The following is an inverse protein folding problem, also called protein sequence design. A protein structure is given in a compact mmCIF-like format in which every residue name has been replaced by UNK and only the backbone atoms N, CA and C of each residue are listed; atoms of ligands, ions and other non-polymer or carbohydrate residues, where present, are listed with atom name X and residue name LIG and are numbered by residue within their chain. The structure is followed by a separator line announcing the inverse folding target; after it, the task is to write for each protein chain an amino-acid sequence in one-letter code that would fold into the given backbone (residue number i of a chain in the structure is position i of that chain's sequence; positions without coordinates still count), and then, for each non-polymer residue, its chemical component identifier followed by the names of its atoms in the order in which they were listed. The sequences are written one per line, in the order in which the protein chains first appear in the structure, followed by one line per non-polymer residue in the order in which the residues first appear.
data_IF_421889338693
#
_entry.id   IF_421889338693
#
_cell.length_a   1.000
_cell.length_b   1.000
_cell.length_c   1.000
_cell.angle_alpha   90.00
_cell.angle_beta   90.00
_cell.angle_gamma   90.00
#
_symmetry.space_group_name_H-M   'P 1'
#
loop_
_entity.id
_entity.type
_entity.pdbx_description
1 polymer ?
#
# COMPACT_ATOMS: atom_id res chain seq x y z
N UNK A 1 3.18 -1.66 3.05
CA UNK A 1 3.89 -2.82 2.20
C UNK A 1 2.66 -3.40 1.51
N UNK A 2 1.74 -4.33 2.20
CA UNK A 2 0.58 -4.43 0.92
C UNK A 2 -0.74 -3.75 0.13
N UNK A 3 -1.14 -2.55 1.08
CA UNK A 3 -1.78 -1.81 0.15
C UNK A 3 -0.65 -0.76 -0.93
N UNK A 4 0.47 -0.35 -0.54
CA UNK A 4 0.78 0.79 -1.14
C UNK A 4 1.71 0.79 -2.21
N UNK A 5 2.54 -0.39 -1.91
CA UNK A 5 4.19 -0.85 -1.92
C UNK A 5 4.04 -0.69 -3.63
N UNK A 6 3.03 -2.05 -4.11
CA UNK A 6 3.10 -2.08 -5.79
C UNK A 6 2.80 -0.70 -6.05
N UNK A 7 2.29 0.00 -5.75
CA UNK A 7 1.49 1.34 -6.55
C UNK A 7 2.81 2.74 -6.51
N UNK A 8 3.48 2.11 -5.44
CA UNK A 8 4.60 3.44 -5.08
C UNK A 8 5.77 2.70 -6.11
N UNK A 9 5.69 1.36 -6.27
CA UNK A 9 6.92 0.44 -7.74
C UNK A 9 6.23 1.41 -8.79
N UNK A 10 5.50 1.39 -8.93
CA UNK A 10 4.56 1.86 -10.42
C UNK A 10 5.16 3.29 -10.86
N UNK A 11 4.79 4.19 -9.88
CA UNK A 11 5.10 5.38 -10.41
C UNK A 11 6.21 6.03 -10.11
N UNK A 12 7.28 5.11 -8.84
CA UNK A 12 8.67 6.01 -9.25
C UNK A 12 9.58 4.99 -10.03
N UNK A 13 8.67 3.59 -10.77
CA UNK A 13 9.46 2.75 -11.16
C UNK A 13 10.88 2.11 -10.02
N UNK A 14 11.26 0.69 -10.31
CA UNK A 14 12.18 0.06 -9.94
C UNK A 14 13.32 1.10 -8.88
N UNK A 15 13.70 2.12 -10.18
CA UNK A 15 15.29 2.46 -10.03
C UNK A 15 15.48 3.21 -9.08
N UNK A 16 14.36 4.40 -9.23
CA UNK A 16 14.02 5.40 -7.81
C UNK A 16 13.43 4.68 -6.71
N UNK A 17 12.71 3.79 -6.68
CA UNK A 17 11.72 3.66 -5.34
C UNK A 17 12.81 2.43 -4.87
N UNK A 18 13.88 1.72 -5.26
CA UNK A 18 15.22 1.08 -4.44
C UNK A 18 16.71 2.66 -3.73
N UNK A 19 16.38 3.42 -4.70
CA UNK A 19 17.04 4.47 -3.74
C UNK A 19 16.51 5.14 -2.93
N UNK A 20 14.79 5.46 -3.04
CA UNK A 20 14.47 5.96 -1.98
C UNK A 20 14.21 5.09 -0.51
N UNK A 21 13.76 3.46 -0.97
CA UNK A 21 13.91 2.39 0.22
C UNK A 21 15.49 2.25 0.67
N UNK A 22 16.25 2.57 -0.12
CA UNK A 22 17.86 2.49 0.34
C UNK A 22 18.20 3.63 1.68
N UNK A 23 17.95 4.78 1.55
CA UNK A 23 17.59 6.30 2.00
C UNK A 23 16.91 6.38 3.12
N UNK A 24 15.83 5.71 3.06
CA UNK A 24 15.25 5.86 4.32
C UNK A 24 15.66 4.60 5.47
N UNK A 25 16.23 3.03 4.62
CA UNK A 25 16.33 2.36 5.32
C UNK A 25 18.06 2.54 6.28
N UNK A 26 18.45 3.23 5.49
CA UNK A 26 19.89 3.71 5.86
C UNK A 26 19.84 4.88 7.34
N UNK A 27 18.42 5.89 6.65
CA UNK A 27 18.37 6.72 7.94
C UNK A 27 18.13 5.90 9.42
N UNK A 28 17.49 5.30 9.16
CA UNK A 28 16.48 4.01 10.17
C UNK A 28 17.74 2.91 10.68
N UNK A 29 18.36 2.69 10.14
CA UNK A 29 19.82 1.57 10.37
C UNK A 29 20.70 2.40 11.16
N UNK A 30 20.90 3.99 11.17
CA UNK A 30 21.77 4.66 11.77
C UNK A 30 21.04 4.70 13.00
N UNK A 31 19.70 5.15 12.79
CA UNK A 31 18.72 5.39 14.58
C UNK A 31 19.18 4.29 14.95
N UNK A 32 19.18 2.84 14.64
CA UNK A 32 19.40 2.14 15.48
C UNK A 32 20.43 1.85 16.05
N UNK A 33 21.88 2.08 15.56
CA UNK A 33 22.91 2.02 15.70
C UNK A 33 23.10 3.20 17.23
N UNK A 34 22.62 4.24 16.67
CA UNK A 34 22.29 5.08 18.38
C UNK A 34 21.48 4.51 19.30
N UNK A 35 20.39 3.82 18.88
CA UNK A 35 18.99 3.12 20.41
C UNK A 35 20.24 2.24 20.74
N UNK A 36 20.85 1.52 19.73
CA UNK A 36 22.05 0.17 20.67
C UNK A 36 22.84 0.99 21.45
N UNK A 37 23.79 2.09 21.03
CA UNK A 37 24.51 2.45 22.16
C UNK A 37 23.53 3.08 23.33
N UNK A 38 22.28 3.31 23.69
CA UNK A 38 21.63 4.19 24.26
C UNK A 38 21.28 2.76 25.17
N UNK A 39 20.79 2.07 24.58
CA UNK A 39 20.53 0.46 25.51
C UNK A 39 21.70 -0.32 26.15
N UNK A 40 23.04 0.52 25.80
CA UNK A 40 24.14 -0.63 26.42
C UNK A 40 25.02 0.14 27.39
N UNK A 41 24.64 1.78 27.98
CA UNK A 41 25.08 2.38 28.56
C UNK A 41 23.75 2.54 30.17
N UNK A 42 24.51 2.00 30.88
CA UNK A 42 23.90 2.01 32.11
C UNK A 42 23.11 1.08 32.66
N UNK A 43 22.35 0.47 33.53
CA UNK A 43 21.27 -0.63 33.58
C UNK A 43 20.47 -0.20 33.83
N UNK A 44 19.86 -1.26 32.62
CA UNK A 44 18.42 -1.11 31.89
C UNK A 44 17.25 -1.38 33.01
N UNK A 45 15.97 -0.85 33.47
CA UNK A 45 15.60 -1.35 34.59
C UNK A 45 13.82 -1.33 33.72
N UNK A 46 12.87 -1.76 34.25
CA UNK A 46 11.60 -2.11 33.94
C UNK A 46 10.75 -1.20 33.07
N UNK A 47 11.06 0.02 32.45
CA UNK A 47 10.14 1.32 32.09
C UNK A 47 10.09 1.66 30.54
N UNK A 48 10.51 0.38 29.57
CA UNK A 48 10.59 0.82 28.49
C UNK A 48 11.50 2.00 27.60
N UNK A 49 10.81 2.12 26.27
CA UNK A 49 11.69 3.24 25.35
C UNK A 49 11.96 4.49 26.24
N UNK A 50 11.48 5.67 26.84
CA UNK A 50 10.84 6.33 27.54
C UNK A 50 12.21 6.32 28.70
N UNK A 51 11.69 5.48 29.54
CA UNK A 51 12.43 5.58 30.80
C UNK A 51 13.95 5.48 30.35
N UNK A 52 14.26 4.24 29.20
CA UNK A 52 15.37 4.05 28.71
C UNK A 52 16.00 5.62 28.24
N UNK A 53 15.37 6.30 27.33
CA UNK A 53 16.10 7.80 26.94
C UNK A 53 16.23 8.65 27.79
N UNK A 54 15.62 8.50 28.43
CA UNK A 54 15.39 10.14 29.66
C UNK A 54 16.58 9.50 30.88
N UNK A 55 16.53 8.37 31.31
CA UNK A 55 17.20 8.15 31.54
C UNK A 55 19.04 8.22 31.27
N UNK A 56 19.27 8.04 30.61
CA UNK A 56 20.97 8.41 29.94
C UNK A 56 21.07 9.55 28.95
N UNK A 57 19.94 10.65 28.73
CA UNK A 57 20.02 11.71 27.86
C UNK A 57 19.95 12.88 28.58
N UNK A 58 18.99 12.18 30.00
CA UNK A 58 18.17 13.74 30.83
C UNK A 58 17.08 13.68 30.78
N UNK A 59 16.59 14.10 31.55
CA UNK A 59 14.92 14.90 31.49
C UNK A 59 14.01 15.62 30.82
N UNK A 60 14.46 16.62 30.27
CA UNK A 60 14.45 17.58 29.05
C UNK A 60 14.42 16.94 27.42
N UNK A 61 15.56 16.10 27.02
CA UNK A 61 15.58 15.25 26.36
C UNK A 61 14.93 14.26 25.84
N UNK A 62 14.55 13.67 27.22
CA UNK A 62 14.01 12.41 27.08
C UNK A 62 12.12 12.56 26.86
N UNK A 63 11.60 13.74 27.83
CA UNK A 63 10.51 14.70 27.59
C UNK A 63 9.88 14.68 26.14
N UNK A 64 10.90 15.72 25.45
CA UNK A 64 10.93 15.96 23.99
C UNK A 64 10.55 15.19 23.14
N UNK A 65 11.40 14.04 23.26
CA UNK A 65 11.04 12.92 22.56
C UNK A 65 10.14 11.96 22.75
N UNK A 66 9.99 12.08 23.86
CA UNK A 66 8.74 11.06 24.57
C UNK A 66 7.23 11.90 23.77
N UNK A 67 6.93 13.14 23.77
CA UNK A 67 6.04 13.71 23.55
C UNK A 67 6.09 13.60 21.51
N UNK A 68 6.36 13.43 21.15
CA UNK A 68 6.84 13.19 19.75
C UNK A 68 6.73 11.79 19.17
N UNK A 69 7.03 11.36 19.94
CA UNK A 69 6.83 9.54 19.54
C UNK A 69 5.28 8.97 20.55
N UNK A 70 4.65 9.70 21.37
CA UNK A 70 3.13 9.60 21.71
C UNK A 70 2.78 10.26 20.41
N UNK A 71 2.78 11.16 19.87
CA UNK A 71 2.12 12.10 19.01
C UNK A 71 2.31 11.26 17.94
N UNK A 72 3.37 10.75 17.09
CA UNK A 72 3.69 9.85 16.42
C UNK A 72 2.53 8.36 15.85
N UNK A 73 2.66 7.64 17.43
CA UNK A 73 2.16 6.80 18.09
C UNK A 73 1.11 6.44 17.33
N UNK A 74 0.38 8.14 18.50
CA UNK A 74 -1.13 8.32 18.25
C UNK A 74 -1.80 8.04 16.29
N UNK A 75 -1.16 9.08 15.96
CA UNK A 75 -1.46 9.14 14.55
C UNK A 75 -0.90 8.27 13.09
N UNK A 76 -0.22 7.08 13.94
CA UNK A 76 -0.04 5.65 13.76
C UNK A 76 -1.14 5.03 13.64
N UNK A 77 -2.07 4.92 14.84
CA UNK A 77 -3.22 4.25 14.82
C UNK A 77 -3.94 4.60 13.95
N UNK A 78 -4.00 5.53 13.82
CA UNK A 78 -5.30 6.23 12.98
C UNK A 78 -5.20 5.95 11.55
N UNK A 79 -3.77 5.90 11.21
CA UNK A 79 -3.27 5.70 9.86
C UNK A 79 -3.71 3.39 9.56
N UNK A 80 -3.52 3.10 10.86
CA UNK A 80 -3.98 1.41 10.96
C UNK A 80 -5.61 1.55 10.72
N UNK A 81 -6.36 2.14 11.16
CA UNK A 81 -7.65 2.26 11.03
C UNK A 81 -7.96 2.58 10.24
N UNK A 82 -8.07 3.50 9.55
CA UNK A 82 -8.66 4.05 7.95
C UNK A 82 -7.91 2.92 7.28
N UNK A 83 -6.58 2.24 7.13
CA UNK A 83 -6.14 1.10 6.32
C UNK A 83 -7.11 0.10 6.19
N UNK A 84 -7.77 -0.05 7.72
CA UNK A 84 -8.31 -1.21 7.84
C UNK A 84 -9.90 -0.97 7.65
N UNK A 85 -10.17 -0.11 7.36
CA UNK A 85 -11.72 0.21 7.01
C UNK A 85 -11.84 0.52 5.15
N UNK A 86 -10.43 0.99 4.86
CA UNK A 86 -10.06 0.55 3.07
C UNK A 86 -10.51 -0.87 2.68
N UNK A 87 -9.61 -1.53 3.54
CA UNK A 87 -9.76 -3.29 3.02
C UNK A 87 -11.23 -3.88 3.04
N UNK A 88 -11.75 -3.11 4.31
CA UNK A 88 -13.09 -3.96 4.54
C UNK A 88 -14.17 -3.45 3.48
N UNK A 89 -14.08 -1.93 3.14
CA UNK A 89 -15.01 -1.72 2.32
C UNK A 89 -15.27 -1.76 1.13
N UNK A 90 -13.37 -1.80 0.55
CA UNK A 90 -13.33 -2.06 -0.88
C UNK A 90 -13.26 -4.22 -1.39
N UNK A 91 -12.65 -4.82 -0.58
CA UNK A 91 -12.21 -5.73 -0.46
C UNK A 91 -12.74 -6.81 -0.22
N UNK A 92 -13.90 -6.57 1.00
CA UNK A 92 -14.27 -7.76 1.84
C UNK A 92 -15.74 -7.53 1.54
N UNK A 93 -15.97 -6.17 1.60
CA UNK A 93 -17.44 -6.30 1.99
C UNK A 93 -17.65 -4.79 0.54
N UNK A 94 -17.79 -4.80 -0.44
CA UNK A 94 -18.14 -3.48 -1.01
C UNK A 94 -19.56 -3.21 -1.63
N UNK A 95 -20.40 -4.17 -0.74
CA UNK A 95 -22.09 -3.68 -1.11
C UNK A 95 -22.66 -3.00 0.41
N UNK A 96 -22.11 -2.72 1.51
CA UNK A 96 -22.45 -2.15 2.82
C UNK A 96 -22.01 -0.55 2.38
N UNK A 97 -21.20 -0.04 1.32
CA UNK A 97 -20.83 1.40 1.65
C UNK A 97 -22.39 1.89 1.42
N UNK A 98 -22.43 3.28 1.99
CA UNK A 98 -23.41 4.06 2.48
C UNK A 98 -23.60 5.39 0.90
N UNK A 99 -24.19 5.02 -0.35
CA UNK A 99 -24.75 5.14 -1.27
C UNK A 99 -24.33 4.19 -2.29
N UNK A 100 -24.06 2.72 -2.25
CA UNK A 100 -23.96 1.80 -2.91
C UNK A 100 -22.16 1.92 -3.67
N UNK A 101 -22.06 0.68 -4.94
CA UNK A 101 -20.45 1.02 -5.73
C UNK A 101 -20.47 1.90 -6.27
N UNK A 102 -21.55 2.47 -6.71
CA UNK A 102 -21.21 3.78 -7.73
C UNK A 102 -20.30 5.57 -6.58
N UNK A 103 -20.60 4.94 -5.46
CA UNK A 103 -19.59 5.78 -4.52
C UNK A 103 -18.36 5.75 -4.29
N UNK A 104 -17.77 4.76 -4.60
CA UNK A 104 -16.29 4.51 -4.55
C UNK A 104 -15.76 5.45 -5.64
N UNK A 105 -16.13 5.86 -6.72
CA UNK A 105 -15.34 7.00 -7.71
C UNK A 105 -15.10 8.71 -7.20
N UNK A 106 -15.87 9.26 -5.72
CA UNK A 106 -16.07 10.10 -5.54
C UNK A 106 -14.79 10.01 -4.35
N UNK A 107 -13.48 10.51 -4.57
CA UNK A 107 -12.66 10.71 -3.88
C UNK A 107 -12.41 11.96 -2.96
N UNK A 108 -13.90 13.32 -3.44
CA UNK A 108 -13.90 14.46 -2.79
C UNK A 108 -13.46 14.21 -1.63
N UNK A 109 -13.17 14.94 -0.98
CA UNK A 109 -12.58 15.22 0.55
C UNK A 109 -14.44 15.78 1.32
N UNK A 110 -15.33 15.81 1.02
CA UNK A 110 -16.32 16.11 1.02
C UNK A 110 -17.44 14.56 0.53
N UNK A 111 -16.97 14.27 -0.28
CA UNK A 111 -17.91 12.58 -0.66
C UNK A 111 -17.98 12.08 -0.03
N UNK A 112 -18.77 11.09 -0.49
CA UNK A 112 -20.08 10.24 0.16
C UNK A 112 -18.60 9.30 0.34
N UNK A 113 -17.80 8.62 -0.47
CA UNK A 113 -17.17 7.84 0.13
C UNK A 113 -16.04 8.36 1.39
N UNK A 114 -15.74 9.61 1.66
CA UNK A 114 -14.62 9.92 2.96
C UNK A 114 -15.77 10.10 3.97
N UNK A 115 -16.73 10.73 3.77
CA UNK A 115 -18.11 10.10 4.76
C UNK A 115 -17.97 9.01 5.54
N UNK A 116 -18.12 7.61 4.06
CA UNK A 116 -18.07 6.45 4.62
C UNK A 116 -16.78 6.34 6.07
N UNK A 117 -15.43 6.50 5.19
CA UNK A 117 -14.54 6.67 5.86
C UNK A 117 -14.43 6.58 7.24
N UNK A 118 -14.92 8.22 8.07
CA UNK A 118 -14.72 8.63 9.02
C UNK A 118 -15.94 7.66 9.61
N UNK A 119 -17.44 7.60 9.21
CA UNK A 119 -17.78 6.88 10.05
C UNK A 119 -17.77 4.86 10.27
N UNK A 120 -17.21 4.62 9.33
CA UNK A 120 -16.74 3.00 9.58
C UNK A 120 -15.38 3.42 10.38
N UNK A 121 -14.79 4.52 10.31
CA UNK A 121 -13.23 4.63 11.27
C UNK A 121 -13.87 5.06 12.52
N UNK A 122 -14.79 5.84 12.80
CA UNK A 122 -15.08 5.79 14.29
C UNK A 122 -15.38 4.86 14.89
N UNK A 123 -16.21 4.05 14.25
CA UNK A 123 -17.08 2.72 15.04
C UNK A 123 -15.84 2.32 15.26
N UNK A 124 -14.66 1.63 14.32
CA UNK A 124 -13.94 0.85 14.59
C UNK A 124 -12.55 1.46 15.58
N UNK A 125 -12.65 2.49 16.01
CA UNK A 125 -11.94 3.31 17.25
C UNK A 125 -12.64 3.32 18.24
N UNK A 126 -14.03 3.44 18.67
CA UNK A 126 -14.63 3.02 19.36
C UNK A 126 -14.76 0.90 20.17
N UNK A 127 -14.70 0.49 19.30
CA UNK A 127 -14.45 -0.70 19.12
C UNK A 127 -13.09 -1.44 20.13
N UNK A 128 -12.12 -0.69 19.46
CA UNK A 128 -10.43 -1.28 19.59
C UNK A 128 -10.81 -0.24 21.05
N UNK A 129 -10.70 0.86 21.53
CA UNK A 129 -11.34 1.45 22.53
C UNK A 129 -11.90 0.65 23.35
N UNK A 130 -12.98 0.30 23.71
CA UNK A 130 -13.44 -1.22 24.31
C UNK A 130 -12.54 -2.38 24.57
N UNK A 131 -11.93 -2.69 23.67
CA UNK A 131 -11.09 -3.66 23.36
C UNK A 131 -9.50 -3.62 24.59
N UNK A 132 -9.12 -2.48 24.20
CA UNK A 132 -8.52 -1.96 25.18
C UNK A 132 -8.79 -1.68 26.44
N UNK A 133 -9.69 -1.40 26.74
CA UNK A 133 -10.49 -1.00 28.04
C UNK A 133 -10.66 -2.27 29.55
N UNK A 134 -11.35 -3.30 28.11
CA UNK A 134 -11.24 -4.80 28.77
C UNK A 134 -10.18 -5.30 29.28
N UNK A 135 -8.64 -5.22 29.02
CA UNK A 135 -7.68 -5.39 29.54
C UNK A 135 -6.72 -5.76 28.43
N UNK A 136 -5.48 -5.28 28.55
CA UNK A 136 -4.31 -5.56 27.60
C UNK A 136 -3.67 -6.86 26.83
N UNK A 137 -3.78 -7.35 28.56
CA UNK A 137 -3.53 -9.00 28.69
C UNK A 137 -4.04 -10.11 27.71
N UNK A 138 -5.31 -9.75 27.20
CA UNK A 138 -5.91 -10.23 25.62
C UNK A 138 -5.89 -9.95 24.77
N UNK A 139 -4.66 -8.85 24.52
CA UNK A 139 -4.81 -8.56 22.97
C UNK A 139 -2.97 -8.81 22.67
N UNK A 140 -2.17 -9.14 24.34
CA UNK A 140 -0.92 -9.87 24.19
C UNK A 140 -0.89 -11.54 23.71
N UNK A 141 -1.72 -12.13 23.67
CA UNK A 141 -2.18 -13.73 23.40
C UNK A 141 -2.26 -13.94 21.79
N UNK A 142 -2.97 -12.46 21.20
CA UNK A 142 -2.78 -12.59 19.57
C UNK A 142 -1.95 -12.11 18.77
N UNK A 143 -1.01 -11.58 19.81
CA UNK A 143 0.18 -10.88 19.13
C UNK A 143 1.09 -11.70 18.41
N UNK A 144 1.19 -13.30 18.58
CA UNK A 144 2.00 -13.95 17.63
C UNK A 144 1.70 -14.83 16.63
N UNK A 145 0.25 -14.74 16.73
CA UNK A 145 -1.04 -15.31 15.60
C UNK A 145 -0.76 -13.79 14.65
N UNK A 146 -0.78 -12.98 14.75
CA UNK A 146 -0.97 -11.66 13.87
C UNK A 146 0.72 -11.77 13.27
N UNK A 147 1.71 -12.06 13.94
CA UNK A 147 2.78 -12.15 12.98
C UNK A 147 3.09 -13.23 12.11
N UNK A 148 2.97 -14.18 12.81
CA UNK A 148 2.58 -15.92 11.34
C UNK A 148 1.58 -15.62 10.21
N UNK A 149 0.25 -14.35 10.54
CA UNK A 149 -0.62 -14.52 9.77
C UNK A 149 0.40 -13.13 8.35
N UNK A 150 1.12 -12.83 8.65
CA UNK A 150 2.21 -11.62 7.90
C UNK A 150 2.87 -12.33 7.53
N UNK A 151 3.76 -12.95 7.71
CA UNK A 151 4.92 -13.87 7.75
C UNK A 151 3.92 -14.86 6.54
N UNK A 152 2.78 -15.62 5.95
CA UNK A 152 2.29 -16.59 5.18
C UNK A 152 2.29 -15.66 4.49
N UNK A 153 1.55 -14.28 4.39
CA UNK A 153 1.31 -13.60 3.50
C UNK A 153 2.68 -13.06 2.49
N UNK A 154 3.39 -12.76 3.40
CA UNK A 154 4.56 -12.49 2.55
C UNK A 154 5.09 -13.72 1.73
N UNK A 155 5.24 -15.36 2.09
CA UNK A 155 5.59 -16.53 1.68
C UNK A 155 4.85 -16.58 0.23
N UNK A 156 3.11 -15.98 0.17
CA UNK A 156 2.14 -16.70 -0.84
C UNK A 156 2.46 -15.17 -1.74
N UNK A 157 2.53 -13.91 -1.06
CA UNK A 157 3.41 -13.38 -2.25
C UNK A 157 4.65 -13.86 -3.03
N UNK A 158 5.67 -14.91 -2.86
CA UNK A 158 6.40 -14.95 -3.14
C UNK A 158 6.37 -16.18 -3.82
N UNK A 159 5.46 -17.04 -3.65
CA UNK A 159 4.96 -18.29 -4.13
C UNK A 159 4.20 -17.84 -5.36
N UNK A 160 3.14 -16.83 -5.40
CA UNK A 160 2.42 -16.12 -6.48
C UNK A 160 3.77 -15.87 -7.74
N UNK A 161 4.22 -15.10 -7.27
CA UNK A 161 5.58 -14.49 -8.43
C UNK A 161 6.01 -15.75 -8.87
N UNK A 162 6.26 -17.02 -8.10
CA UNK A 162 7.03 -18.35 -8.85
C UNK A 162 6.47 -18.83 -9.86
N UNK A 163 4.89 -19.15 -9.37
CA UNK A 163 3.59 -19.67 -9.84
C UNK A 163 3.64 -19.05 -11.13
N UNK A 164 3.31 -17.44 -11.48
CA UNK A 164 2.96 -16.92 -12.35
C UNK A 164 4.50 -16.36 -13.31
N UNK A 165 5.70 -17.06 -12.78
CA UNK A 165 6.62 -16.58 -13.97
C UNK A 165 6.67 -18.02 -14.42
N UNK A 166 6.06 -19.48 -13.87
CA UNK A 166 5.48 -20.63 -15.21
C UNK A 166 4.78 -20.78 -15.42
N UNK A 167 3.95 -20.23 -14.90
CA UNK A 167 2.03 -20.50 -15.61
C UNK A 167 1.23 -19.52 -16.00
N UNK A 168 1.66 -18.90 -17.19
CA UNK A 168 0.92 -17.80 -17.68
C UNK A 168 -0.53 -17.89 -17.10
N UNK A 169 -0.93 -16.34 -16.76
CA UNK A 169 -1.99 -15.86 -16.34
C UNK A 169 -2.87 -15.67 -17.57
N UNK A 170 -4.25 -16.09 -16.60
CA UNK A 170 -5.09 -15.76 -17.69
C UNK A 170 -5.89 -14.37 -17.19
N UNK A 171 -5.26 -13.69 -16.31
CA UNK A 171 -5.80 -12.30 -15.48
C UNK A 171 -5.07 -11.28 -16.89
N UNK A 172 -6.09 -11.01 -17.91
CA UNK A 172 -5.77 -10.09 -18.69
C UNK A 172 -7.21 -8.49 -18.63
N UNK A 173 -6.50 -7.60 -19.35
CA UNK A 173 -7.05 -6.45 -19.34
C UNK A 173 -7.49 -5.75 -20.11
N UNK A 174 -8.16 -4.77 -20.73
CA UNK A 174 -8.77 -4.14 -21.66
C UNK A 174 -7.94 -2.43 -21.76
N UNK A 175 -7.22 -2.33 -23.10
CA UNK A 175 -7.04 -0.88 -23.11
C UNK A 175 -7.69 -0.07 -24.49
N UNK A 176 -7.85 1.19 -24.43
CA UNK A 176 -8.02 1.77 -25.30
C UNK A 176 -7.49 2.69 -26.09
N UNK A 177 -6.53 2.38 -26.82
CA UNK A 177 -5.29 3.29 -27.73
C UNK A 177 -4.59 3.45 -26.59
N UNK A 178 -4.11 2.78 -26.22
CA UNK A 178 -3.39 2.45 -24.65
C UNK A 178 -3.67 2.88 -23.38
N UNK A 179 -4.90 3.80 -23.17
CA UNK A 179 -5.35 4.18 -21.89
C UNK A 179 -6.11 2.48 -21.17
N UNK A 180 -5.84 2.73 -20.16
CA UNK A 180 -6.52 1.42 -19.12
C UNK A 180 -7.87 1.78 -18.97
N UNK A 181 -8.52 0.95 -19.15
CA UNK A 181 -10.37 1.08 -18.99
C UNK A 181 -10.60 0.04 -17.86
N UNK A 182 -11.53 1.12 -17.17
CA UNK A 182 -12.36 0.32 -15.40
C UNK A 182 -12.85 -1.09 -16.38
N UNK A 183 -12.86 -1.57 -15.06
CA UNK A 183 -13.70 -3.00 -15.58
C UNK A 183 -15.18 -2.98 -15.15
N UNK A 184 -15.74 -2.06 -14.69
CA UNK A 184 -16.90 -1.73 -14.67
C UNK A 184 -17.92 -1.36 -15.48
N UNK A 185 -17.04 -0.77 -16.57
CA UNK A 185 -17.22 -0.26 -17.64
C UNK A 185 -17.86 -1.11 -18.85
N UNK A 186 -16.96 -2.21 -19.22
CA UNK A 186 -17.61 -3.53 -20.25
C UNK A 186 -17.82 -4.77 -19.51
N UNK A 187 -17.42 -5.07 -18.38
CA UNK A 187 -17.74 -6.18 -17.52
C UNK A 187 -19.65 -6.05 -16.98
N UNK A 188 -20.32 -6.91 -16.81
CA UNK A 188 -21.54 -7.34 -15.75
C UNK A 188 -21.09 -8.13 -14.95
N UNK A 189 -21.50 -7.55 -13.59
CA UNK A 189 -21.46 -8.47 -12.63
C UNK A 189 -21.88 -9.55 -12.33
N UNK A 190 -22.26 -10.47 -13.78
CA UNK A 190 -22.86 -11.67 -13.11
C UNK A 190 -21.38 -12.71 -14.37
N UNK A 191 -20.67 -12.42 -14.62
CA UNK A 191 -19.72 -13.17 -15.32
C UNK A 191 -18.63 -13.95 -14.26
N UNK A 192 -18.99 -15.83 -14.44
CA UNK A 192 -18.17 -16.08 -13.50
C UNK A 192 -17.24 -16.90 -14.42
N UNK A 193 -16.93 -16.81 -15.64
CA UNK A 193 -15.65 -17.52 -16.73
C UNK A 193 -15.14 -16.26 -17.37
N UNK A 194 -13.67 -16.65 -16.59
CA UNK A 194 -12.06 -16.19 -17.12
C UNK A 194 -11.37 -15.66 -18.36
N UNK A 195 -12.46 -14.76 -19.08
CA UNK A 195 -12.08 -14.14 -20.26
C UNK A 195 -13.05 -12.26 -20.32
N UNK A 196 -12.42 -11.46 -19.38
CA UNK A 196 -12.37 -9.91 -19.29
C UNK A 196 -12.35 -9.59 -20.58
N UNK A 197 -11.52 -10.24 -21.11
CA UNK A 197 -10.98 -9.24 -22.76
C UNK A 197 -12.11 -10.01 -23.91
N UNK A 198 -13.20 -10.85 -23.53
CA UNK A 198 -14.36 -11.02 -24.28
C UNK A 198 -15.02 -10.43 -24.53
N UNK A 199 -15.30 -9.50 -23.39
CA UNK A 199 -16.31 -8.43 -23.17
C UNK A 199 -14.82 -6.75 -24.03
N UNK A 200 -14.17 -6.68 -24.26
CA UNK A 200 -13.07 -5.91 -24.81
C UNK A 200 -13.36 -5.86 -26.09
N UNK A 201 -14.10 -5.85 -27.08
CA UNK A 201 -14.26 -5.60 -27.99
C UNK A 201 -15.57 -4.50 -28.40
N UNK A 202 -15.44 -4.19 -29.84
CA UNK A 202 -16.23 -3.20 -30.33
C UNK A 202 -17.82 -3.70 -30.54
N UNK A 203 -17.87 -5.07 -30.38
CA UNK A 203 -19.38 -5.51 -30.42
C UNK A 203 -20.55 -5.39 -28.78
N UNK A 204 -19.64 -4.61 -28.26
CA UNK A 204 -20.40 -4.70 -26.95
C UNK A 204 -21.58 -3.33 -26.85
N UNK A 205 -22.34 -3.71 -26.72
CA UNK A 205 -23.33 -2.17 -26.52
C UNK A 205 -22.77 -1.27 -25.11
N UNK A 206 -22.69 -1.53 -24.45
CA UNK A 206 -21.96 -0.56 -23.40
C UNK A 206 -20.94 -0.13 -23.00
N UNK A 207 -20.21 -0.65 -24.20
CA UNK A 207 -18.72 -0.10 -24.66
C UNK A 207 -18.49 0.92 -25.79
N UNK A 208 -19.68 0.72 -26.55
CA UNK A 208 -19.75 1.40 -28.05
C UNK A 208 -20.55 3.00 -27.56
N UNK A 209 -21.82 2.42 -26.51
CA UNK A 209 -22.40 3.33 -26.58
C UNK A 209 -21.72 4.87 -25.68
N UNK A 210 -20.89 4.37 -24.40
CA UNK A 210 -20.03 5.25 -23.49
C UNK A 210 -19.11 5.65 -24.57
N UNK A 211 -17.95 5.13 -25.41
CA UNK A 211 -16.81 5.44 -26.27
C UNK A 211 -17.90 6.87 -27.49
N UNK A 212 -18.85 6.28 -28.19
CA UNK A 212 -19.43 6.93 -29.41
C UNK A 212 -20.53 7.69 -28.85
N UNK A 213 -20.85 8.28 -27.76
CA UNK A 213 -21.57 8.69 -27.31
C UNK A 213 -23.23 8.70 -27.81
N UNK A 214 -23.98 7.61 -28.22
CA UNK A 214 -25.06 6.67 -28.72
C UNK A 214 -24.94 6.58 -29.98
N UNK A 215 -23.89 7.01 -30.48
CA UNK A 215 -23.88 6.68 -32.22
C UNK A 215 -23.69 5.05 -32.67
N UNK A 216 -24.61 4.42 -33.29
CA UNK A 216 -25.02 2.96 -33.51
C UNK A 216 -23.23 2.83 -34.17
N UNK A 217 -23.05 3.63 -34.85
CA UNK A 217 -21.91 3.36 -36.17
C UNK A 217 -20.25 3.44 -35.91
N UNK A 218 -19.88 2.32 -36.04
CA UNK A 218 -18.39 2.40 -36.17
C UNK A 218 -17.64 3.56 -36.45
N UNK A 219 -18.37 4.16 -38.06
CA UNK A 219 -17.94 5.33 -38.55
C UNK A 219 -17.86 6.32 -38.32
N UNK A 220 -18.58 6.68 -36.68
CA UNK A 220 -18.92 8.06 -36.35
C UNK A 220 -17.98 7.79 -35.21
N UNK A 221 -17.09 6.65 -35.01
CA UNK A 221 -16.01 6.64 -33.52
C UNK A 221 -14.82 6.85 -34.45
N UNK A 222 -14.14 7.43 -33.42
CA UNK A 222 -12.40 7.91 -34.18
C UNK A 222 -12.06 6.35 -34.64
N UNK A 223 -10.38 6.08 -35.11
CA UNK A 223 -9.97 5.13 -35.24
C UNK A 223 -9.10 4.85 -33.92
N UNK A 224 -10.26 4.20 -32.70
CA UNK A 224 -9.50 3.70 -31.81
C UNK A 224 -9.30 2.40 -32.01
N UNK A 225 -7.93 1.83 -30.80
CA UNK A 225 -8.01 0.23 -31.04
C UNK A 225 -8.03 -0.12 -29.88
N UNK A 226 -8.63 -1.43 -29.49
CA UNK A 226 -8.93 -2.01 -28.13
C UNK A 226 -8.14 -2.85 -28.19
N UNK A 227 -7.23 -3.26 -27.40
CA UNK A 227 -6.47 -4.57 -27.20
C UNK A 227 -5.94 -4.99 -25.45
N UNK A 228 -6.32 -6.25 -25.29
CA UNK A 228 -6.22 -7.22 -24.65
C UNK A 228 -4.76 -7.73 -24.04
N UNK A 229 -3.58 -7.20 -23.06
CA UNK A 229 -2.77 -7.70 -22.75
C UNK A 229 -2.85 -8.41 -21.31
N UNK A 230 -1.89 -9.14 -21.08
CA UNK A 230 -2.23 -9.67 -19.66
C UNK A 230 -1.56 -8.75 -18.50
N UNK A 231 -2.36 -8.75 -17.45
CA UNK A 231 -1.62 -8.17 -16.40
C UNK A 231 -0.68 -8.43 -15.47
N UNK A 232 -0.18 -9.82 -15.36
CA UNK A 232 1.18 -10.60 -14.96
C UNK A 232 1.70 -11.24 -16.15
N UNK A 233 2.55 -10.41 -16.74
CA UNK A 233 3.10 -11.54 -17.96
C UNK A 233 4.46 -12.12 -17.41
N UNK A 234 4.75 -11.94 -16.24
CA UNK A 234 5.86 -13.04 -15.64
C UNK A 234 7.52 -12.25 -15.97
N UNK A 235 8.56 -12.58 -15.12
CA UNK A 235 9.43 -12.59 -15.38
C UNK A 235 10.85 -12.52 -16.45
N UNK A 236 9.86 -13.50 -17.41
CA UNK A 236 10.67 -13.37 -18.55
C UNK A 236 9.95 -12.58 -19.61
N UNK A 237 9.16 -12.02 -19.72
CA UNK A 237 8.81 -10.83 -20.69
C UNK A 237 9.33 -9.94 -20.93
N UNK A 238 10.41 -9.18 -20.01
CA UNK A 238 11.37 -8.20 -20.39
C UNK A 238 10.56 -6.84 -19.19
N UNK A 239 9.62 -7.15 -18.77
CA UNK A 239 8.58 -5.85 -17.91
C UNK A 239 9.65 -5.27 -17.32
N UNK A 240 10.50 -6.18 -16.66
CA UNK A 240 11.04 -5.23 -15.76
C UNK A 240 11.89 -3.76 -16.40
N UNK A 241 12.55 -3.59 -17.32
CA UNK A 241 12.74 -3.29 -18.19
C UNK A 241 11.92 -1.94 -18.66
N UNK A 242 11.06 -2.14 -18.73
CA UNK A 242 9.47 -1.42 -19.43
C UNK A 242 9.31 -0.64 -17.85
N UNK A 243 9.84 -0.80 -16.71
CA UNK A 243 9.25 -0.44 -15.45
C UNK A 243 10.15 0.23 -14.56
N UNK A 244 11.78 -0.37 -15.55
CA UNK A 244 12.74 0.85 -14.95
C UNK A 244 12.53 2.53 -15.05
N UNK A 245 12.04 3.25 -15.49
CA UNK A 245 11.77 4.60 -15.85
C UNK A 245 10.64 5.18 -14.29
N UNK A 246 10.73 6.15 -14.26
CA UNK A 246 9.45 6.57 -13.25
C UNK A 246 8.59 7.45 -14.07
N UNK A 247 7.51 7.20 -13.35
CA UNK A 247 6.06 7.96 -14.27
C UNK A 247 5.74 9.12 -13.28
N UNK A 248 5.85 9.72 -12.90
CA UNK A 248 4.69 10.85 -11.88
C UNK A 248 3.38 11.88 -12.51
N UNK A 249 2.66 11.37 -12.22
CA UNK A 249 1.28 11.96 -12.65
C UNK A 249 1.03 12.78 -11.51
N UNK A 250 -0.40 13.78 -12.20
CA UNK A 250 -0.85 15.16 -11.90
C UNK A 250 -2.09 14.15 -11.18
N UNK A 251 -2.81 15.21 -10.14
CA UNK A 251 -4.16 14.52 -10.07
C UNK A 251 -5.07 14.81 -11.41
N UNK A 252 -5.85 14.04 -11.76
CA UNK A 252 -6.55 13.75 -12.79
C UNK A 252 -6.04 13.31 -13.55
N UNK A 253 -4.95 13.19 -14.20
CA UNK A 253 -4.03 12.44 -15.53
C UNK A 253 -4.00 10.60 -15.55
N UNK A 254 -4.71 10.33 -16.71
CA UNK A 254 -5.17 8.57 -17.26
C UNK A 254 -3.18 8.48 -17.55
N UNK A 255 -2.68 9.20 -18.11
CA UNK A 255 -1.43 8.61 -18.43
C UNK A 255 -0.27 10.19 -18.35
N UNK A 256 0.92 10.11 -18.24
CA UNK A 256 1.89 11.22 -17.86
C UNK A 256 1.42 12.11 -19.17
N UNK A 257 1.01 13.33 -18.50
CA UNK A 257 0.38 14.48 -19.57
C UNK A 257 -1.01 14.57 -20.36
N UNK A 258 -1.52 13.20 -20.27
CA UNK A 258 -2.77 13.48 -20.75
C UNK A 258 -3.98 13.24 -19.73
N UNK A 259 -5.43 14.30 -19.66
CA UNK A 259 -6.20 14.21 -18.96
C UNK A 259 -7.30 13.11 -19.12
N UNK A 260 -7.93 12.96 -18.16
CA UNK A 260 -9.52 12.49 -18.23
C UNK A 260 -10.53 13.34 -19.09
N UNK A 261 -10.61 12.23 -19.92
CA UNK A 261 -11.91 12.36 -20.96
C UNK A 261 -13.24 12.08 -20.27
N UNK A 262 -13.34 10.65 -19.44
CA UNK A 262 -14.20 10.35 -19.01
C UNK A 262 -14.42 9.91 -17.37
N UNK A 263 -14.77 10.22 -16.71
CA UNK A 263 -14.66 9.67 -15.45
C UNK A 263 -15.27 8.13 -15.75
N UNK A 264 -16.07 7.80 -16.25
CA UNK A 264 -16.60 6.66 -16.05
C UNK A 264 -15.83 5.56 -16.73
N UNK A 265 -15.23 5.64 -17.37
CA UNK A 265 -14.29 5.09 -18.38
C UNK A 265 -12.90 4.43 -18.32
N UNK A 266 -12.47 6.03 -17.93
CA UNK A 266 -10.54 5.97 -17.68
C UNK A 266 -10.68 5.80 -16.08
N UNK A 267 -9.20 4.56 -16.01
CA UNK A 267 -8.55 5.15 -14.40
C UNK A 267 -7.42 6.10 -14.66
N UNK A 268 -7.81 7.36 -13.62
CA UNK A 268 -6.77 8.17 -13.22
C UNK A 268 -6.31 8.03 -11.76
N UNK A 269 -5.43 9.12 -12.14
CA UNK A 269 -4.72 9.20 -10.66
C UNK A 269 -5.11 10.38 -9.97
N UNK A 270 -5.49 9.94 -8.50
CA UNK A 270 -6.15 10.93 -7.59
C UNK A 270 -5.49 12.09 -7.16
N UNK A 271 -4.41 11.56 -6.48
CA UNK A 271 -3.18 12.71 -6.01
C UNK A 271 -1.94 12.72 -7.12
N UNK A 272 -1.58 14.29 -7.17
CA UNK A 272 0.16 14.97 -7.62
C UNK A 272 0.86 13.80 -7.16
N UNK A 273 1.66 13.21 -7.67
CA UNK A 273 2.84 12.09 -7.01
C UNK A 273 4.56 13.38 -7.79
N UNK A 274 4.96 13.15 -6.91
CA UNK A 274 6.43 13.33 -6.62
C UNK A 274 7.49 12.91 -5.94
N UNK A 275 8.69 13.03 -6.48
CA UNK A 275 9.53 11.90 -5.18
C UNK A 275 9.22 12.09 -3.93
N UNK A 276 8.89 13.27 -3.16
CA UNK A 276 8.69 13.12 -2.20
C UNK A 276 7.72 13.18 -1.49
N UNK A 277 6.22 13.34 -1.96
CA UNK A 277 4.82 12.81 -2.05
C UNK A 277 5.03 11.52 -1.71
N UNK A 278 5.73 10.49 -2.62
CA UNK A 278 5.74 8.95 -2.54
C UNK A 278 6.32 8.71 -1.20
N UNK A 279 7.77 9.40 -1.26
CA UNK A 279 8.46 9.36 0.21
C UNK A 279 8.12 9.56 1.32
N UNK A 280 7.24 10.33 1.68
CA UNK A 280 6.30 10.60 2.86
C UNK A 280 5.34 9.59 3.13
N UNK A 281 4.59 8.87 2.00
CA UNK A 281 3.71 7.88 2.25
C UNK A 281 4.73 6.49 2.33
N UNK A 282 5.85 6.21 1.95
CA UNK A 282 6.94 5.52 2.21
C UNK A 282 6.96 5.13 3.59
N UNK A 283 7.29 6.39 3.72
CA UNK A 283 8.19 6.14 5.18
C UNK A 283 7.57 5.70 6.44
N UNK A 284 6.42 5.78 6.71
CA UNK A 284 5.79 5.16 8.18
C UNK A 284 5.90 3.73 8.05
N UNK A 285 6.12 2.53 6.63
CA UNK A 285 6.75 1.74 6.48
C UNK A 285 7.82 0.88 7.34
N UNK A 286 8.78 2.12 7.56
CA UNK A 286 10.29 1.54 8.34
C UNK A 286 10.28 2.28 9.16
N UNK A 287 9.31 2.85 9.91
CA UNK A 287 9.63 3.18 11.43
C UNK A 287 8.94 2.04 12.31
N UNK A 288 9.12 2.42 13.57
CA UNK A 288 8.78 1.54 14.84
C UNK A 288 9.60 0.51 15.45
N UNK A 289 11.38 1.22 15.05
CA UNK A 289 11.80 0.56 15.06
C UNK A 289 12.41 0.38 16.77
N UNK A 290 11.73 1.34 17.34
CA UNK A 290 11.19 1.28 18.91
C UNK A 290 10.87 0.68 19.85
N UNK A 291 10.06 -0.28 19.06
CA UNK A 291 8.80 -0.99 19.44
C UNK A 291 9.25 -2.50 20.72
N UNK A 292 11.02 -2.90 20.33
CA UNK A 292 11.88 -4.05 20.52
C UNK A 292 12.05 -3.62 22.14
N UNK A 293 12.60 -2.37 22.34
CA UNK A 293 12.90 -1.62 23.71
C UNK A 293 11.60 -1.09 24.49
N UNK A 294 10.30 -1.49 24.18
CA UNK A 294 9.52 -1.37 24.82
C UNK A 294 8.83 -2.14 25.86
N UNK A 295 9.28 -3.84 25.44
CA UNK A 295 9.58 -4.94 26.81
C UNK A 295 11.07 -5.10 27.29
N UNK A 296 11.37 -3.87 27.10
CA UNK A 296 13.22 -3.70 28.15
C UNK A 296 12.55 -4.60 29.48
N UNK A 297 12.15 -4.69 30.30
CA UNK A 297 11.68 -5.20 31.42
C UNK A 297 11.38 -6.56 32.08
N UNK A 298 10.83 -7.42 30.54
CA UNK A 298 10.59 -8.83 30.77
C UNK A 298 11.89 -9.55 30.29
N UNK A 299 12.58 -9.08 29.30
CA UNK A 299 14.05 -9.51 28.80
C UNK A 299 15.08 -9.86 29.92
N UNK A 300 15.77 -11.11 29.85
CA UNK A 300 16.47 -11.36 30.60
C UNK A 300 18.17 -10.63 30.75
N UNK A 301 18.33 -10.23 29.55
CA UNK A 301 19.46 -9.36 29.38
C UNK A 301 19.49 -8.87 27.95
N UNK A 302 18.72 -7.28 28.55
CA UNK A 302 18.13 -6.68 28.01
C UNK A 302 19.46 -5.40 26.98
N UNK A 303 20.06 -5.52 27.52
CA UNK A 303 21.43 -4.74 26.73
C UNK A 303 22.46 -5.70 25.46
N UNK A 304 21.81 -6.79 25.82
CA UNK A 304 22.60 -7.52 24.97
C UNK A 304 21.09 -7.87 23.48
N UNK A 305 20.06 -7.80 24.18
CA UNK A 305 18.83 -8.72 23.84
C UNK A 305 18.19 -7.32 22.49
N UNK A 306 18.51 -5.68 22.93
CA UNK A 306 18.02 -4.89 22.53
C UNK A 306 18.19 -4.47 21.21
N UNK A 307 20.05 -4.45 21.02
CA UNK A 307 20.52 -4.12 20.00
C UNK A 307 20.68 -5.27 19.00
N UNK A 308 20.90 -6.37 19.35
CA UNK A 308 20.65 -7.43 17.92
C UNK A 308 19.48 -8.26 17.93
N UNK A 309 18.24 -7.79 18.61
CA UNK A 309 17.28 -8.22 17.77
C UNK A 309 16.73 -6.52 17.07
N UNK A 310 17.01 -5.67 17.10
CA UNK A 310 16.59 -4.44 16.57
C UNK A 310 17.14 -4.03 15.39
N UNK A 311 18.52 -4.34 15.32
CA UNK A 311 19.62 -4.29 14.21
C UNK A 311 18.97 -5.22 12.84
N UNK A 312 18.81 -6.72 13.81
CA UNK A 312 18.59 -7.79 12.68
C UNK A 312 17.06 -7.72 12.41
N UNK A 313 16.14 -6.92 12.65
CA UNK A 313 14.98 -6.95 12.41
C UNK A 313 14.78 -6.21 11.62
N UNK A 314 15.65 -4.79 11.50
CA UNK A 314 16.00 -3.87 10.19
C UNK A 314 17.14 -4.63 9.12
N UNK A 315 17.76 -5.26 9.40
CA UNK A 315 18.10 -6.10 8.11
C UNK A 315 17.03 -6.48 7.26
N UNK A 316 16.32 -7.45 8.11
CA UNK A 316 15.46 -8.71 7.32
C UNK A 316 14.38 -7.50 6.47
N UNK A 317 13.79 -6.96 7.51
CA UNK A 317 12.53 -5.89 6.77
C UNK A 317 13.39 -5.43 5.00
N UNK A 318 14.49 -4.65 5.75
CA UNK A 318 15.47 -4.27 4.34
C UNK A 318 15.13 -5.25 3.33
N UNK A 319 16.01 -6.41 3.66
CA UNK A 319 15.67 -7.28 2.43
C UNK A 319 14.51 -7.40 2.25
N UNK A 320 13.28 -7.78 2.58
CA UNK A 320 12.10 -8.13 2.32
C UNK A 320 11.37 -7.47 1.28
N UNK A 321 11.46 -5.53 1.61
CA UNK A 321 10.93 -5.04 0.76
C UNK A 321 12.26 -4.68 -0.18
N UNK A 322 13.26 -4.25 -0.26
CA UNK A 322 14.06 -4.67 -1.56
C UNK A 322 13.38 -5.78 -2.50
N UNK A 323 13.41 -7.16 -2.07
CA UNK A 323 12.68 -8.18 -2.61
C UNK A 323 11.41 -7.78 -3.55
N UNK A 324 10.61 -7.73 -2.36
CA UNK A 324 9.54 -7.10 -2.85
C UNK A 324 9.26 -6.13 -4.08
N UNK A 325 10.13 -5.25 -3.89
CA UNK A 325 10.22 -4.11 -4.94
C UNK A 325 10.49 -4.57 -6.50
N UNK A 326 11.89 -5.39 -6.50
CA UNK A 326 12.39 -6.36 -7.60
C UNK A 326 11.00 -7.23 -8.13
N UNK A 327 10.17 -7.98 -6.69
CA UNK A 327 9.11 -8.67 -7.58
C UNK A 327 8.03 -8.40 -8.35
N UNK A 328 7.44 -7.09 -7.67
CA UNK A 328 6.42 -6.44 -8.46
C UNK A 328 7.14 -5.84 -9.51
N UNK A 329 8.11 -5.05 -9.62
CA UNK A 329 8.67 -4.59 -10.99
C UNK A 329 9.00 -5.52 -12.13
N UNK A 330 9.64 -6.85 -11.88
CA UNK A 330 9.63 -7.60 -12.85
C UNK A 330 8.19 -8.51 -13.16
N UNK A 331 7.09 -8.80 -12.50
CA UNK A 331 6.37 -9.69 -12.48
C UNK A 331 4.96 -8.55 -13.62
N UNK A 332 4.72 -7.60 -12.74
CA UNK A 332 3.02 -6.60 -12.79
C UNK A 332 3.24 -5.63 -13.81
N UNK A 333 2.91 -5.39 -15.36
CA UNK A 333 3.13 -4.67 -16.44
C UNK A 333 2.94 -3.07 -15.82
N UNK A 334 3.73 -2.19 -15.96
CA UNK A 334 3.75 -0.60 -15.13
C UNK A 334 2.58 -0.41 -15.52
N UNK A 335 2.15 0.13 -16.67
CA UNK A 335 0.26 0.61 -17.25
C UNK A 335 -0.26 0.18 -15.74
N UNK A 336 -0.70 -1.04 -15.25
CA UNK A 336 -1.35 -1.54 -14.14
C UNK A 336 -0.86 -0.94 -12.95
N UNK A 337 0.73 -1.26 -12.44
CA UNK A 337 1.41 -0.60 -11.52
C UNK A 337 0.46 1.22 -10.94
N UNK A 338 0.36 1.77 -11.51
CA UNK A 338 0.03 3.20 -11.79
C UNK A 338 -1.41 3.08 -11.03
N UNK A 339 -1.92 2.45 -10.71
CA UNK A 339 -3.45 2.96 -10.42
C UNK A 339 -4.06 2.18 -8.83
N UNK A 340 -4.06 3.24 -8.07
CA UNK A 340 -4.51 2.96 -6.64
C UNK A 340 -5.26 4.04 -6.50
N UNK A 341 -6.23 3.54 -5.94
CA UNK A 341 -7.48 4.95 -5.64
C UNK A 341 -6.62 5.44 -4.06
N UNK A 342 -6.51 6.88 -3.68
CA UNK A 342 -6.61 7.39 -2.47
C UNK A 342 -7.38 8.06 -1.87
N UNK A 343 -8.21 7.17 -0.79
CA UNK A 343 -9.16 8.31 0.20
C UNK A 343 -8.77 8.85 0.93
N UNK A 344 -8.71 10.08 1.10
CA UNK A 344 -7.84 11.15 2.16
C UNK A 344 -9.52 11.80 2.93
#
# INVERSE_FOLDING_TARGET
MFLRLFWIVGIMGIGQCIVMTFLCMFCTFLTCISLSAIATNGVIEAGGTYYMISRNLGPEFGTAVGILFYLGNACACAMYIVAAVEVFLLYIAPNITIGGQEVHDDTGLTGMMSNNYRVYGTIILLLIFIVVALGVRFVQFFAPISLICVLISILAIFAGIIEKSIISSNHRVCYLDNLLLHANAYASINITNDDLCSYCNFNNPKLIDIICHNSSSLDSCGNHTLTCEKAFPGIQSGVFLANLPSHYMKAGEVAPKQYISDKKLEIFQDVTTTFFVVMAIYFPSVTGIMTGANMSGDLKDPQKSIPQGTIAAQLTTSIIYILLILAFGSTIAGKWIFFFKFYF
#
